data_IF_393260987171
#
_entry.id   IF_393260987171
#
_cell.length_a   1.000
_cell.length_b   1.000
_cell.length_c   1.000
_cell.angle_alpha   90.00
_cell.angle_beta   90.00
_cell.angle_gamma   90.00
#
_symmetry.space_group_name_H-M   'P 1'
#
loop_
_entity.id
_entity.type
_entity.pdbx_description
1 polymer ?
#
# COMPACT_ATOMS: atom_id res chain seq x y z
N UNK A 1 -3.24 -0.55 7.50
CA UNK A 1 -4.57 -0.94 7.24
C UNK A 1 -4.80 -2.82 8.07
N UNK A 2 -4.06 -3.74 7.72
CA UNK A 2 -4.04 -4.86 8.80
C UNK A 2 -4.71 -4.53 10.26
N UNK A 3 -3.47 -3.46 10.91
CA UNK A 3 -3.61 -3.07 12.24
C UNK A 3 -5.54 -2.23 12.37
N UNK A 4 -5.39 -1.31 11.85
CA UNK A 4 -7.01 -1.25 11.45
C UNK A 4 -8.03 -2.38 11.28
N UNK A 5 -8.08 -3.01 10.50
CA UNK A 5 -8.94 -4.00 10.80
C UNK A 5 -8.87 -4.90 12.07
N UNK A 6 -7.95 -5.33 12.33
CA UNK A 6 -7.72 -5.94 13.98
C UNK A 6 -8.08 -4.85 15.01
N UNK A 7 -7.89 -3.82 15.10
CA UNK A 7 -8.82 -2.56 16.02
C UNK A 7 -10.35 -2.73 16.04
N UNK A 8 -10.58 -2.68 14.86
CA UNK A 8 -11.71 -2.41 14.64
C UNK A 8 -12.86 -3.36 14.48
N UNK A 9 -12.20 -4.91 14.22
CA UNK A 9 -13.19 -6.39 14.47
C UNK A 9 -12.71 -6.85 15.60
N UNK A 10 -11.29 -7.40 16.01
CA UNK A 10 -10.85 -8.08 16.87
C UNK A 10 -10.45 -9.29 15.84
N UNK A 11 -10.88 -9.51 14.47
CA UNK A 11 -10.45 -10.51 13.91
C UNK A 11 -9.35 -10.11 13.17
N UNK A 12 -9.05 -12.01 12.60
CA UNK A 12 -7.53 -12.05 11.83
C UNK A 12 -8.17 -10.87 10.64
N UNK A 13 -6.69 -10.35 9.84
CA UNK A 13 -6.92 -9.65 8.73
C UNK A 13 -6.89 -10.52 7.62
N UNK A 14 -7.51 -10.76 6.51
CA UNK A 14 -7.43 -11.41 5.28
C UNK A 14 -5.67 -11.57 5.22
N UNK A 15 -5.61 -13.25 4.68
CA UNK A 15 -4.13 -12.96 4.01
C UNK A 15 -3.93 -12.81 2.65
N UNK A 16 -4.77 -11.40 2.51
CA UNK A 16 -3.76 -10.42 1.02
C UNK A 16 -3.20 -9.56 0.88
N UNK A 17 -1.92 -9.22 -0.01
CA UNK A 17 -1.23 -8.15 0.02
C UNK A 17 -2.12 -7.08 -0.81
N UNK A 18 -3.28 -7.15 -1.46
CA UNK A 18 -4.01 -5.64 -1.91
C UNK A 18 -4.17 -5.30 -1.08
N UNK A 19 -4.01 -3.78 -0.91
CA UNK A 19 -3.96 -2.78 -0.33
C UNK A 19 -5.33 -1.62 -0.38
N UNK A 20 -5.97 -2.18 -1.28
CA UNK A 20 -7.37 -1.61 -1.72
C UNK A 20 -8.81 -2.28 -1.13
N UNK A 21 -8.18 -4.11 -1.51
CA UNK A 21 -8.93 -4.92 -0.67
C UNK A 21 -8.98 -4.45 0.99
N UNK A 22 -7.42 -4.37 1.61
CA UNK A 22 -7.31 -4.42 2.89
C UNK A 22 -8.01 -3.10 3.35
N UNK A 23 -8.22 -1.89 2.56
CA UNK A 23 -8.80 -0.46 2.80
C UNK A 23 -10.22 -0.51 3.11
N UNK A 24 -10.69 -1.54 1.98
CA UNK A 24 -12.09 -1.94 1.94
C UNK A 24 -12.59 -2.73 3.40
N UNK A 25 -11.67 -3.87 3.47
CA UNK A 25 -12.82 -4.48 4.55
C UNK A 25 -12.52 -3.73 5.97
N UNK A 26 -10.77 -2.41 6.13
CA UNK A 26 -10.92 -1.70 7.19
C UNK A 26 -12.12 -0.58 7.54
N UNK A 27 -12.94 -0.71 6.27
CA UNK A 27 -13.97 0.41 6.64
C UNK A 27 -13.10 1.85 6.45
N UNK A 28 -12.36 2.05 5.71
CA UNK A 28 -10.78 3.21 5.04
C UNK A 28 -11.55 3.64 4.26
N UNK A 29 -12.15 5.16 4.37
CA UNK A 29 -12.93 6.17 3.48
C UNK A 29 -11.57 6.86 2.53
N UNK A 30 -11.21 6.20 0.91
CA UNK A 30 -10.42 6.97 0.22
C UNK A 30 -10.87 7.56 -0.70
N UNK A 31 -10.35 8.65 -0.66
CA UNK A 31 -10.51 9.31 -2.59
C UNK A 31 -10.11 8.80 -3.46
N UNK A 32 -10.20 9.91 -5.00
CA UNK A 32 -9.95 8.54 -6.02
C UNK A 32 -8.28 8.28 -5.96
N UNK A 33 -7.59 9.98 -5.14
CA UNK A 33 -6.14 9.16 -5.20
C UNK A 33 -5.31 8.65 -4.25
N UNK A 34 -5.64 8.73 -3.41
CA UNK A 34 -5.57 7.61 -2.22
C UNK A 34 -5.98 5.91 -2.82
N UNK A 35 -7.07 5.88 -3.44
CA UNK A 35 -7.31 4.56 -4.51
C UNK A 35 -6.23 4.30 -5.42
N UNK A 36 -6.43 5.31 -5.99
CA UNK A 36 -4.54 4.75 -7.27
C UNK A 36 -3.93 4.66 -6.72
N UNK A 37 -3.15 5.28 -5.58
CA UNK A 37 -1.87 5.13 -5.11
C UNK A 37 -1.72 3.70 -4.58
N UNK A 38 -3.11 3.15 -3.85
CA UNK A 38 -2.84 1.90 -3.38
C UNK A 38 -3.01 1.20 -3.82
N UNK A 39 -3.51 1.41 -5.18
CA UNK A 39 -3.14 0.56 -6.45
C UNK A 39 -1.62 0.12 -6.86
N UNK A 40 -1.45 1.27 -6.76
CA UNK A 40 0.00 1.11 -7.47
C UNK A 40 1.08 0.49 -6.41
N UNK A 41 0.97 0.88 -5.47
CA UNK A 41 1.29 0.09 -4.29
C UNK A 41 1.42 -1.10 -4.30
N UNK A 42 0.22 -1.86 -4.59
CA UNK A 42 -0.27 -3.47 -4.53
C UNK A 42 0.36 -4.18 -5.93
N UNK A 43 0.40 -2.80 -7.32
CA UNK A 43 1.25 -3.57 -8.37
C UNK A 43 2.65 -3.85 -8.36
N UNK A 44 3.50 -2.78 -7.56
CA UNK A 44 5.16 -2.90 -6.91
C UNK A 44 5.16 -3.88 -6.63
N UNK A 45 3.98 -4.72 -5.11
CA UNK A 45 4.43 -5.66 -5.02
C UNK A 45 4.62 -7.15 -5.83
N UNK A 46 3.72 -7.24 -6.19
CA UNK A 46 3.96 -8.23 -7.70
C UNK A 46 5.20 -8.09 -8.01
N UNK A 47 5.16 -6.88 -8.97
CA UNK A 47 6.44 -6.66 -9.76
C UNK A 47 8.27 -6.95 -8.81
N UNK A 48 7.70 -6.67 -7.54
CA UNK A 48 9.06 -7.03 -7.10
C UNK A 48 8.91 -8.56 -6.17
N UNK A 49 8.43 -9.43 -7.00
CA UNK A 49 8.57 -10.68 -6.22
C UNK A 49 9.56 -11.57 -7.38
N UNK A 50 10.05 -10.83 -8.60
CA UNK A 50 10.62 -12.17 -8.87
C UNK A 50 11.71 -10.73 -9.41
N UNK A 51 13.29 -11.06 -9.37
CA UNK A 51 14.55 -10.79 -9.09
C UNK A 51 14.41 -10.44 -10.87
N UNK A 52 14.08 -11.29 -12.00
CA UNK A 52 13.89 -11.03 -13.34
C UNK A 52 13.08 -9.35 -13.65
N UNK A 53 12.19 -9.10 -13.47
CA UNK A 53 10.90 -8.25 -13.23
C UNK A 53 11.50 -6.89 -12.17
N UNK A 54 12.35 -7.15 -11.41
CA UNK A 54 13.27 -6.19 -10.47
C UNK A 54 14.13 -5.67 -11.58
N UNK A 55 15.33 -6.34 -12.17
CA UNK A 55 15.96 -5.91 -13.07
C UNK A 55 14.98 -5.22 -14.36
N UNK A 56 14.43 -5.70 -14.74
CA UNK A 56 13.52 -5.19 -15.98
C UNK A 56 13.18 -3.56 -15.65
N UNK A 57 12.52 -3.27 -14.17
CA UNK A 57 12.34 -2.36 -13.82
C UNK A 57 13.24 -1.55 -13.45
N UNK A 58 14.52 -1.84 -12.70
CA UNK A 58 14.57 -1.29 -12.32
C UNK A 58 15.98 -0.58 -13.11
N UNK A 59 15.60 -0.73 -14.93
CA UNK A 59 16.47 0.50 -15.77
C UNK A 59 15.23 1.51 -15.63
N UNK A 60 14.43 1.37 -15.32
CA UNK A 60 13.52 2.26 -15.98
C UNK A 60 12.66 3.02 -14.46
N UNK A 61 13.01 3.07 -13.31
CA UNK A 61 12.75 3.57 -11.69
C UNK A 61 13.77 4.16 -11.79
N UNK A 62 13.78 5.76 -11.92
CA UNK A 62 14.42 6.98 -11.21
C UNK A 62 14.95 7.04 -9.70
N UNK A 63 15.49 8.01 -9.46
CA UNK A 63 15.97 8.39 -7.63
C UNK A 63 14.52 9.09 -7.80
N UNK A 64 14.04 10.17 -8.32
CA UNK A 64 13.26 10.73 -8.16
C UNK A 64 11.45 9.91 -7.95
N UNK A 65 11.08 9.28 -9.11
CA UNK A 65 10.23 8.43 -8.87
C UNK A 65 10.12 7.68 -7.45
N UNK A 66 11.37 7.11 -7.27
CA UNK A 66 11.46 6.13 -6.35
C UNK A 66 11.65 6.77 -4.98
N UNK A 67 11.91 7.87 -4.72
CA UNK A 67 11.81 8.62 -3.30
C UNK A 67 10.57 9.25 -3.21
N UNK A 68 9.56 10.05 -4.61
CA UNK A 68 8.35 9.76 -4.60
C UNK A 68 7.17 9.38 -4.03
N UNK A 69 7.43 7.66 -4.57
CA UNK A 69 6.40 6.32 -3.65
C UNK A 69 6.93 6.53 -2.71
N UNK A 70 8.33 6.64 -1.80
CA UNK A 70 8.61 6.46 -0.38
C UNK A 70 8.16 7.69 0.15
N UNK A 71 7.88 8.99 -0.13
CA UNK A 71 7.34 9.81 0.76
C UNK A 71 5.90 9.60 0.68
N UNK A 72 5.02 9.17 -0.63
CA UNK A 72 3.58 8.79 -0.10
C UNK A 72 3.22 7.80 0.38
N UNK A 73 4.41 6.99 0.47
CA UNK A 73 4.16 5.66 1.36
C UNK A 73 4.28 6.16 3.07
N UNK A 74 5.12 6.57 3.13
CA UNK A 74 5.36 7.40 4.44
C UNK A 74 3.98 7.94 5.54
N UNK A 75 3.19 8.82 3.79
CA UNK A 75 1.64 9.84 4.69
C UNK A 75 1.01 9.33 4.43
N UNK A 76 1.13 8.13 3.57
CA UNK A 76 -0.02 6.50 4.24
C UNK A 76 0.48 5.90 5.01
N UNK A 77 1.39 5.70 5.75
CA UNK A 77 1.72 5.13 6.62
C UNK A 77 1.32 5.94 8.27
N UNK A 78 1.15 7.12 8.21
CA UNK A 78 0.93 8.57 9.12
C UNK A 78 -0.69 8.31 9.20
N UNK A 79 -1.13 8.38 7.77
CA UNK A 79 -2.65 8.23 8.09
C UNK A 79 -3.28 7.23 8.64
N UNK A 80 -2.94 6.17 7.89
CA UNK A 80 -3.35 5.02 8.66
C UNK A 80 -3.32 5.03 9.91
N UNK A 81 -1.78 5.01 10.60
CA UNK A 81 -1.80 5.09 12.22
C UNK A 81 -2.28 6.38 13.09
N UNK A 82 -3.20 7.42 12.11
CA UNK A 82 -4.06 8.35 13.01
C UNK A 82 -5.34 7.25 12.77
N UNK A 83 -5.76 6.47 12.18
CA UNK A 83 -6.92 5.62 12.75
C UNK A 83 -7.08 4.90 13.50
N UNK A 84 -5.72 4.50 14.42
CA UNK A 84 -5.41 3.94 15.47
C UNK A 84 -5.43 4.78 16.98
N UNK A 85 -5.34 6.00 16.63
CA UNK A 85 -5.69 6.41 17.78
C UNK A 85 -6.84 6.55 18.25
#
# INVERSE_FOLDING_TARGET
MKAVIVKKTGELPPRVHNLLRLAEVAGIPSNPEHRRFLGELSAYYIQSRYPEEVRTAGSTISRELAGSVLRRAEQTVQWVLSMLK
#
